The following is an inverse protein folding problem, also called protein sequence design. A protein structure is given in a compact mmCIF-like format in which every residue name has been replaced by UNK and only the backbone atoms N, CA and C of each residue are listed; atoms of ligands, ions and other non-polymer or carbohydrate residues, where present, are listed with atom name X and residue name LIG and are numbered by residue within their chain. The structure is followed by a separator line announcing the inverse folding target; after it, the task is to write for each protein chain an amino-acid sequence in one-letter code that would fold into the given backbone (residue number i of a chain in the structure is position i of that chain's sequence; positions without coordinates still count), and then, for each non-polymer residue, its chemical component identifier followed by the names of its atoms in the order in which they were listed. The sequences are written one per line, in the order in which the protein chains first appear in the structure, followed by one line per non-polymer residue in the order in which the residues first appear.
data_IF_518858128635
#
_entry.id   IF_518858128635
#
_cell.length_a   1.000
_cell.length_b   1.000
_cell.length_c   1.000
_cell.angle_alpha   90.00
_cell.angle_beta   90.00
_cell.angle_gamma   90.00
#
_symmetry.space_group_name_H-M   'P 1'
#
loop_
_entity.id
_entity.type
_entity.pdbx_description
1 polymer ?
#
# COMPACT_ATOMS: atom_id res chain seq x y z
N UNK A 1 33.26 -35.84 -46.76
CA UNK A 1 32.54 -35.80 -45.52
C UNK A 1 32.27 -34.63 -44.86
N UNK A 2 30.99 -34.06 -45.25
CA UNK A 2 30.86 -32.84 -44.67
C UNK A 2 29.86 -33.03 -43.23
N UNK A 3 30.54 -32.70 -42.12
CA UNK A 3 29.60 -33.39 -40.79
C UNK A 3 28.38 -31.67 -40.69
N UNK A 4 27.42 -31.94 -41.00
CA UNK A 4 26.30 -31.12 -40.59
C UNK A 4 26.11 -30.93 -39.21
N UNK A 5 26.06 -29.76 -38.19
CA UNK A 5 25.87 -29.42 -37.09
C UNK A 5 24.19 -29.26 -36.86
N UNK A 6 23.53 -30.33 -36.25
CA UNK A 6 22.22 -29.30 -35.97
C UNK A 6 22.40 -28.53 -34.98
N UNK A 7 21.41 -27.59 -34.83
CA UNK A 7 21.65 -26.56 -33.60
C UNK A 7 19.72 -26.85 -33.22
N UNK A 8 20.18 -27.41 -32.12
CA UNK A 8 18.59 -27.44 -31.11
C UNK A 8 18.21 -26.27 -30.98
N UNK A 9 17.31 -25.43 -31.19
CA UNK A 9 16.42 -24.49 -30.40
C UNK A 9 15.69 -24.91 -29.41
N UNK A 10 16.09 -24.65 -28.50
CA UNK A 10 15.08 -24.87 -26.84
C UNK A 10 14.22 -23.85 -26.86
N UNK A 11 13.02 -23.74 -27.32
CA UNK A 11 12.07 -23.08 -26.69
C UNK A 11 11.61 -23.17 -25.32
N UNK A 12 11.93 -22.52 -24.43
CA UNK A 12 11.52 -22.02 -23.12
C UNK A 12 10.38 -21.49 -23.65
N UNK A 13 9.22 -21.90 -23.16
CA UNK A 13 7.86 -21.21 -22.69
C UNK A 13 8.01 -20.85 -21.40
N UNK A 14 8.10 -19.30 -21.49
CA UNK A 14 7.82 -18.98 -20.50
C UNK A 14 6.17 -18.81 -19.88
N UNK A 15 5.95 -20.15 -18.77
CA UNK A 15 4.53 -19.99 -18.55
C UNK A 15 4.11 -18.37 -17.98
N UNK A 16 3.73 -17.69 -18.21
CA UNK A 16 2.89 -16.57 -17.87
C UNK A 16 2.21 -16.84 -17.19
N UNK A 17 2.17 -16.80 -15.01
CA UNK A 17 2.01 -16.49 -14.26
C UNK A 17 0.38 -16.01 -14.43
N UNK A 18 -0.70 -17.14 -14.69
CA UNK A 18 -2.11 -16.38 -14.18
C UNK A 18 -1.91 -15.97 -13.19
N UNK A 19 -2.53 -14.42 -13.21
CA UNK A 19 -2.49 -13.30 -12.76
C UNK A 19 -3.76 -13.88 -11.38
N UNK A 20 -3.12 -14.18 -10.25
CA UNK A 20 -4.05 -14.67 -9.16
C UNK A 20 -5.23 -13.01 -9.35
N UNK A 21 -6.27 -13.54 -9.55
CA UNK A 21 -7.50 -13.03 -9.38
C UNK A 21 -7.72 -11.94 -7.97
N UNK A 22 -6.79 -10.78 -7.61
CA UNK A 22 -6.77 -10.09 -6.68
C UNK A 22 -5.70 -9.96 -5.76
N UNK A 23 -5.56 -9.28 -4.61
CA UNK A 23 -4.13 -9.40 -4.02
C UNK A 23 -3.80 -10.60 -3.33
N UNK A 24 -2.21 -10.48 -2.89
CA UNK A 24 -1.75 -12.02 -2.08
C UNK A 24 -1.86 -11.83 -0.85
N UNK A 25 -2.11 -10.97 -0.17
CA UNK A 25 -1.85 -10.28 0.85
C UNK A 25 -3.53 -9.61 1.47
N UNK A 26 -3.43 -9.43 2.71
CA UNK A 26 -5.04 -9.07 3.28
C UNK A 26 -4.84 -7.78 2.83
N UNK A 27 -5.55 -6.68 1.99
CA UNK A 27 -5.75 -5.39 1.67
C UNK A 27 -7.18 -5.00 2.86
N UNK A 28 -6.58 -4.00 3.47
CA UNK A 28 -7.27 -3.31 4.29
C UNK A 28 -7.89 -1.83 3.83
N UNK A 29 -9.49 -1.60 3.47
CA UNK A 29 -9.74 -0.88 2.42
C UNK A 29 -10.63 -0.06 3.97
N UNK A 30 -10.89 1.79 3.44
CA UNK A 30 -12.06 2.68 4.16
C UNK A 30 -12.39 3.08 3.08
N UNK A 31 -13.93 3.12 3.43
CA UNK A 31 -15.54 3.52 2.70
C UNK A 31 -15.76 4.65 4.02
N UNK A 32 -15.27 6.01 3.96
CA UNK A 32 -15.57 6.08 5.09
C UNK A 32 -16.72 7.40 4.99
N UNK A 33 -17.26 7.23 3.58
CA UNK A 33 -18.71 7.77 3.22
C UNK A 33 -19.84 7.04 3.80
N UNK A 34 -19.13 5.82 3.60
CA UNK A 34 -20.39 4.87 4.03
C UNK A 34 -20.22 4.15 5.66
N UNK A 35 -19.22 4.67 6.04
CA UNK A 35 -18.62 4.31 7.55
C UNK A 35 -18.12 2.91 7.40
N UNK A 36 -17.53 2.21 6.64
CA UNK A 36 -17.40 1.28 6.56
C UNK A 36 -15.89 0.36 5.84
N UNK A 37 -15.32 -0.16 6.88
CA UNK A 37 -13.92 -1.07 6.50
C UNK A 37 -13.72 -2.26 6.12
N UNK A 38 -13.07 -2.44 5.08
CA UNK A 38 -13.23 -4.07 3.84
C UNK A 38 -12.13 -4.19 4.02
N UNK A 39 -12.27 -5.65 4.19
CA UNK A 39 -10.58 -6.58 4.11
C UNK A 39 -10.91 -7.58 2.90
N UNK A 40 -9.77 -7.22 1.65
CA UNK A 40 -10.05 -8.28 0.83
C UNK A 40 -8.84 -8.58 0.88
N UNK A 41 -8.39 -10.23 -0.10
CA UNK A 41 -7.88 -10.82 -0.79
C UNK A 41 -8.20 -11.81 -1.74
N UNK A 42 -7.25 -12.40 -2.33
CA UNK A 42 -7.26 -12.64 -3.68
C UNK A 42 -9.09 -12.36 -4.31
N UNK A 43 -9.90 -13.23 -4.64
CA UNK A 43 -10.84 -12.66 -5.57
C UNK A 43 -12.22 -12.31 -4.85
N UNK A 44 -12.26 -12.42 -3.37
CA UNK A 44 -13.03 -12.56 -2.41
C UNK A 44 -13.32 -10.98 -0.97
N UNK A 45 -14.40 -10.81 -0.25
CA UNK A 45 -13.69 -10.05 0.67
C UNK A 45 -14.01 -11.31 1.64
N UNK A 46 -12.79 -11.06 2.51
CA UNK A 46 -12.87 -11.51 3.75
C UNK A 46 -13.83 -11.08 4.46
N UNK A 47 -13.77 -10.02 4.86
CA UNK A 47 -14.09 -9.38 6.34
C UNK A 47 -14.66 -8.13 5.78
N UNK A 48 -15.77 -7.74 6.96
CA UNK A 48 -16.14 -6.19 7.09
C UNK A 48 -16.78 -5.81 8.39
N UNK A 49 -16.69 -4.65 8.38
CA UNK A 49 -16.92 -4.01 9.57
C UNK A 49 -17.47 -2.11 9.39
N UNK A 50 -18.47 -1.71 10.59
CA UNK A 50 -18.68 -0.19 10.42
C UNK A 50 -17.66 0.05 11.26
N UNK A 51 -17.20 1.27 10.94
CA UNK A 51 -16.03 2.05 11.30
C UNK A 51 -17.00 2.63 12.90
N UNK A 52 -16.42 2.73 13.86
CA UNK A 52 -16.57 3.22 15.30
C UNK A 52 -16.79 4.87 15.19
N UNK A 53 -16.26 5.32 15.04
CA UNK A 53 -16.44 7.45 14.34
C UNK A 53 -17.03 7.55 13.36
N UNK A 54 -16.92 6.76 12.34
CA UNK A 54 -17.80 6.93 10.94
C UNK A 54 -16.76 7.75 9.86
N UNK A 55 -16.75 8.32 8.83
CA UNK A 55 -16.19 9.24 8.26
C UNK A 55 -14.78 8.80 7.90
N UNK A 56 -13.81 7.69 8.35
CA UNK A 56 -12.71 6.67 8.85
C UNK A 56 -11.79 6.73 7.18
N UNK A 57 -10.99 7.25 6.83
CA UNK A 57 -10.46 7.21 5.26
C UNK A 57 -8.53 6.76 5.84
N UNK A 58 -7.85 8.06 6.04
CA UNK A 58 -6.15 7.28 6.57
C UNK A 58 -6.44 6.03 7.33
N UNK A 59 -5.72 5.13 7.37
CA UNK A 59 -5.45 3.94 7.53
C UNK A 59 -4.01 3.56 7.68
N UNK A 60 -3.60 2.81 8.86
CA UNK A 60 -2.26 1.95 9.16
C UNK A 60 -2.65 0.45 9.65
N UNK A 61 -2.02 -0.06 8.99
CA UNK A 61 -2.07 -1.61 9.13
C UNK A 61 -0.71 -2.48 9.74
N UNK A 62 -0.69 -2.69 11.16
CA UNK A 62 0.38 -3.71 11.71
C UNK A 62 0.04 -4.65 12.48
N UNK A 63 0.18 -4.67 13.57
CA UNK A 63 -0.62 -5.53 14.33
C UNK A 63 -2.06 -5.63 14.53
N UNK A 64 -2.69 -3.95 14.33
CA UNK A 64 -3.80 -3.38 15.16
C UNK A 64 -3.88 -2.61 13.51
N UNK A 65 -5.36 -2.22 13.31
CA UNK A 65 -5.61 -1.24 12.22
C UNK A 65 -5.91 0.05 13.02
N UNK A 66 -5.21 0.97 12.42
CA UNK A 66 -5.29 2.67 12.93
C UNK A 66 -5.90 3.15 11.95
N UNK A 67 -7.06 4.01 12.26
CA UNK A 67 -7.55 5.09 11.31
C UNK A 67 -7.39 6.27 11.74
N UNK A 68 -7.77 7.06 10.61
CA UNK A 68 -7.79 8.73 11.32
C UNK A 68 -9.38 8.83 10.89
N UNK A 69 -9.95 10.17 10.73
CA UNK A 69 -11.27 10.64 10.41
C UNK A 69 -10.99 12.17 10.32
N UNK A 70 -11.26 12.90 8.90
CA UNK A 70 -10.66 13.94 8.49
C UNK A 70 -11.15 14.99 9.14
N UNK A 71 -10.42 15.72 10.56
CA UNK A 71 -10.65 17.04 10.92
C UNK A 71 -11.82 16.55 12.19
N UNK A 72 -11.43 14.97 12.21
CA UNK A 72 -12.00 14.44 13.57
C UNK A 72 -11.22 13.25 14.32
N UNK A 73 -11.82 12.07 14.71
CA UNK A 73 -11.17 11.47 16.09
C UNK A 73 -11.52 9.99 15.09
N UNK A 74 -10.02 9.24 14.40
CA UNK A 74 -10.06 7.95 14.44
C UNK A 74 -10.22 7.03 15.31
N UNK A 75 -9.86 5.98 15.33
CA UNK A 75 -10.03 4.54 16.15
C UNK A 75 -8.95 3.29 15.47
N UNK A 76 -8.99 2.55 16.83
CA UNK A 76 -8.49 1.48 16.53
C UNK A 76 -8.68 -0.03 16.67
N UNK A 77 -8.46 -0.67 15.97
CA UNK A 77 -9.48 -2.00 15.94
C UNK A 77 -8.05 -3.26 15.62
N UNK A 78 -8.59 -4.26 15.94
CA UNK A 78 -7.90 -5.62 15.78
C UNK A 78 -7.93 -5.87 14.38
N UNK A 79 -6.98 -6.94 14.43
CA UNK A 79 -7.19 -7.10 12.48
C UNK A 79 -8.68 -8.21 12.06
N UNK A 80 -9.27 -8.35 12.99
CA UNK A 80 -10.52 -8.81 12.88
C UNK A 80 -11.77 -8.20 12.48
N UNK A 81 -11.43 -6.79 12.93
CA UNK A 81 -12.29 -5.72 12.91
C UNK A 81 -12.84 -5.34 14.52
N UNK A 82 -12.34 -6.01 15.65
CA UNK A 82 -13.27 -5.39 16.84
C UNK A 82 -12.53 -4.44 17.06
N UNK A 83 -13.17 -3.52 17.37
CA UNK A 83 -12.85 -1.91 17.76
C UNK A 83 -12.12 -2.00 19.34
N UNK A 84 -10.89 -1.46 19.66
CA UNK A 84 -10.46 -1.55 21.00
C UNK A 84 -10.44 -1.09 21.78
N UNK A 85 -11.32 0.36 21.67
CA UNK A 85 -11.58 1.42 22.31
C UNK A 85 -11.02 2.56 22.04
N UNK A 86 -9.20 3.06 21.70
CA UNK A 86 -8.69 3.74 21.14
C UNK A 86 -9.07 4.92 20.15
N UNK A 87 -8.82 6.03 20.45
CA UNK A 87 -9.29 6.61 19.65
C UNK A 87 -7.90 7.99 18.97
N UNK A 88 -7.79 8.43 17.97
CA UNK A 88 -6.74 9.17 17.68
C UNK A 88 -7.15 10.70 16.94
N UNK A 89 -6.77 11.70 17.70
CA UNK A 89 -7.38 13.16 17.31
C UNK A 89 -6.09 12.91 16.05
N UNK A 90 -7.37 13.60 14.93
CA UNK A 90 -6.61 14.22 13.81
C UNK A 90 -5.07 15.18 13.98
N UNK A 91 -4.52 15.45 13.59
CA UNK A 91 -2.84 15.44 13.83
C UNK A 91 -2.98 17.14 13.00
N UNK A 92 -2.76 18.17 14.23
CA UNK A 92 -2.47 20.17 14.40
C UNK A 92 -1.36 19.67 13.20
N UNK A 93 -1.79 20.94 12.53
CA UNK A 93 -0.35 21.38 11.23
C UNK A 93 -1.08 20.23 9.89
N UNK A 94 -1.61 19.32 9.91
CA UNK A 94 -1.79 19.05 8.53
C UNK A 94 -3.08 19.47 8.05
N UNK A 95 -3.43 19.53 6.71
CA UNK A 95 -4.84 20.37 6.43
C UNK A 95 -6.15 19.10 5.97
N UNK A 96 -5.39 18.17 5.16
CA UNK A 96 -6.82 17.27 5.15
C UNK A 96 -5.64 15.93 4.46
N UNK A 97 -6.03 14.97 5.28
CA UNK A 97 -5.37 13.65 4.64
C UNK A 97 -6.85 12.28 4.54
N UNK A 98 -6.32 11.78 3.23
CA UNK A 98 -7.61 10.56 2.65
C UNK A 98 -6.83 9.05 2.66
N UNK A 99 -5.91 8.98 3.19
CA UNK A 99 -5.12 8.26 2.81
C UNK A 99 -3.38 7.70 3.46
N UNK A 100 -3.08 6.76 4.37
CA UNK A 100 -2.36 6.66 4.98
C UNK A 100 -1.41 5.52 5.10
N UNK A 101 -0.16 5.12 5.62
CA UNK A 101 0.72 4.24 5.86
C UNK A 101 1.50 4.41 7.01
N UNK A 102 2.16 2.99 7.38
CA UNK A 102 3.22 2.63 8.41
C UNK A 102 4.16 1.77 8.29
N UNK A 103 5.59 1.65 8.97
CA UNK A 103 6.66 1.76 9.15
C UNK A 103 6.88 0.27 10.64
N UNK A 104 5.61 0.59 10.69
CA UNK A 104 5.54 -0.15 11.65
C UNK A 104 5.91 0.47 13.37
N UNK A 105 6.63 1.97 13.00
CA UNK A 105 7.10 2.51 14.30
C UNK A 105 6.38 4.00 14.33
N UNK A 106 5.92 4.52 13.06
CA UNK A 106 5.40 5.86 12.55
C UNK A 106 5.09 5.39 11.78
N UNK A 107 3.43 6.44 11.50
CA UNK A 107 2.93 6.66 10.49
C UNK A 107 2.74 7.80 8.96
N UNK A 108 2.33 7.66 8.26
CA UNK A 108 2.79 8.75 7.49
C UNK A 108 1.29 9.03 6.62
N UNK A 109 1.54 10.15 6.36
CA UNK A 109 -0.26 10.86 5.62
C UNK A 109 0.41 11.69 4.85
N UNK A 110 -0.43 12.23 3.66
CA UNK A 110 -0.34 13.11 2.66
C UNK A 110 -0.98 14.35 2.53
N UNK A 111 -0.74 15.17 2.93
CA UNK A 111 -1.72 16.44 3.03
C UNK A 111 -2.19 16.86 1.64
N UNK A 112 -3.67 16.36 1.27
CA UNK A 112 -4.40 16.72 -0.04
C UNK A 112 -4.11 18.50 0.05
N UNK A 113 -4.20 19.09 1.03
CA UNK A 113 -4.15 20.73 0.62
C UNK A 113 -3.21 21.47 0.41
N UNK A 114 -2.12 20.91 0.87
CA UNK A 114 -0.89 21.84 0.53
C UNK A 114 0.34 20.59 0.03
N UNK A 115 0.17 19.66 0.10
CA UNK A 115 1.07 18.34 -0.46
C UNK A 115 2.45 18.55 0.26
N UNK A 116 2.19 18.06 1.21
CA UNK A 116 3.38 18.03 2.29
C UNK A 116 3.17 16.37 2.80
N UNK A 117 4.44 15.91 2.61
CA UNK A 117 4.38 14.34 3.33
C UNK A 117 4.74 14.37 4.64
N UNK A 118 4.13 13.83 5.77
CA UNK A 118 3.92 13.80 7.01
C UNK A 118 4.30 13.00 7.67
N UNK A 119 5.55 12.81 8.80
CA UNK A 119 5.02 11.74 9.80
C UNK A 119 5.09 11.98 10.91
N UNK A 120 4.03 11.09 11.81
CA UNK A 120 3.60 10.66 12.57
C UNK A 120 3.98 10.02 13.65
N UNK A 121 3.79 10.04 15.78
CA UNK A 121 4.04 8.42 15.94
C UNK A 121 2.49 7.46 15.83
N UNK A 122 2.78 6.14 16.45
CA UNK A 122 1.75 5.69 15.45
C UNK A 122 0.28 5.30 16.12
N UNK A 123 -0.04 6.71 16.92
CA UNK A 123 -1.23 7.04 17.47
C UNK A 123 -1.39 8.22 16.62
N UNK A 124 -0.66 8.44 15.48
CA UNK A 124 -0.78 9.95 14.55
C UNK A 124 -0.52 11.38 15.26
N UNK A 125 -0.12 10.85 16.58
CA UNK A 125 0.52 12.13 17.35
C UNK A 125 1.71 12.71 17.02
N UNK A 126 2.21 13.99 17.30
CA UNK A 126 3.38 14.83 16.50
C UNK A 126 3.50 14.74 16.08
N UNK A 127 3.18 15.40 14.62
CA UNK A 127 3.00 15.41 13.64
C UNK A 127 4.41 16.28 13.05
N UNK A 128 5.09 15.95 12.02
CA UNK A 128 6.48 16.20 11.79
C UNK A 128 6.14 16.23 10.07
N UNK A 129 6.97 17.21 9.55
CA UNK A 129 6.89 17.10 8.31
C UNK A 129 7.94 16.80 7.84
N UNK A 130 8.21 16.35 7.12
CA UNK A 130 9.04 15.45 6.02
C UNK A 130 9.85 15.76 4.71
N UNK A 131 8.99 16.28 4.11
CA UNK A 131 9.50 16.74 3.06
C UNK A 131 7.73 17.72 2.15
N UNK A 132 8.08 18.56 1.43
CA UNK A 132 7.14 19.17 0.08
C UNK A 132 7.23 18.46 -0.99
N UNK A 133 5.99 18.00 -1.64
CA UNK A 133 6.13 17.21 -3.10
C UNK A 133 6.22 18.74 -3.79
N UNK A 134 6.03 20.11 -3.73
CA UNK A 134 5.62 21.31 -4.46
C UNK A 134 4.41 20.72 -5.46
N UNK A 135 3.65 22.01 -5.75
CA UNK A 135 2.79 21.67 -6.76
C UNK A 135 1.24 21.95 -6.13
N UNK A 136 0.47 21.73 -7.09
CA UNK A 136 -0.74 21.67 -6.43
C UNK A 136 -1.72 20.60 -5.39
N UNK A 137 -2.26 21.08 -4.39
CA UNK A 137 -2.93 20.16 -3.77
C UNK A 137 -3.44 18.52 -4.87
N UNK A 138 -3.78 17.74 -4.20
CA UNK A 138 -4.44 16.51 -4.99
C UNK A 138 -3.69 15.07 -4.33
N UNK A 139 -2.73 15.42 -3.71
CA UNK A 139 -1.99 14.32 -3.19
C UNK A 139 -2.73 12.99 -2.36
N UNK A 140 -2.96 12.10 -2.72
CA UNK A 140 -4.06 11.74 -2.24
C UNK A 140 -3.89 10.13 -1.35
N UNK A 141 -3.46 8.69 -2.00
CA UNK A 141 -2.64 7.27 -1.32
C UNK A 141 -1.30 7.80 -1.14
N UNK A 142 -1.30 6.87 -0.50
CA UNK A 142 0.78 7.06 0.07
C UNK A 142 1.10 5.94 0.57
N UNK A 143 1.97 4.93 0.04
CA UNK A 143 2.53 3.78 0.25
C UNK A 143 3.61 3.63 1.09
N UNK A 144 3.89 3.05 2.11
CA UNK A 144 5.95 2.83 2.53
C UNK A 144 6.34 1.49 2.11
N UNK A 145 7.63 1.50 1.51
CA UNK A 145 8.39 0.55 0.91
C UNK A 145 9.47 -0.32 1.58
N UNK A 146 9.20 -1.34 2.78
CA UNK A 146 9.59 -1.73 3.73
C UNK A 146 10.98 -2.00 3.42
N UNK A 147 11.36 -2.73 1.88
CA UNK A 147 12.09 -3.14 0.91
C UNK A 147 13.28 -2.10 0.84
N UNK A 148 13.07 -1.11 1.02
CA UNK A 148 14.70 0.10 0.60
C UNK A 148 14.31 1.45 1.45
N UNK A 149 13.23 1.42 2.30
CA UNK A 149 12.55 2.70 3.20
C UNK A 149 12.33 3.65 2.64
N UNK A 150 11.45 3.75 1.28
CA UNK A 150 10.81 4.56 0.84
C UNK A 150 9.25 5.13 1.06
N UNK A 151 8.76 5.91 0.02
CA UNK A 151 7.46 6.02 0.01
C UNK A 151 6.68 6.26 -1.58
N UNK A 152 6.08 6.04 -1.76
CA UNK A 152 4.34 6.28 -2.94
C UNK A 152 3.71 6.56 -2.86
N UNK A 153 3.86 7.60 -3.61
CA UNK A 153 2.58 8.51 -3.60
C UNK A 153 1.90 8.79 -4.57
N UNK A 154 0.46 8.99 -4.78
CA UNK A 154 -0.27 9.12 -5.60
C UNK A 154 -1.54 10.20 -5.79
N UNK A 155 -1.24 10.78 -7.09
CA UNK A 155 -2.29 11.95 -6.88
C UNK A 155 -3.34 11.57 -7.88
N UNK A 156 -5.05 12.28 -7.08
CA UNK A 156 -5.84 11.81 -7.46
C UNK A 156 -6.36 12.14 -8.81
N UNK A 157 -6.20 13.44 -9.73
CA UNK A 157 -6.23 13.68 -11.16
C UNK A 157 -5.43 14.10 -11.73
N UNK A 158 -3.84 13.41 -11.12
CA UNK A 158 -2.74 13.57 -11.90
C UNK A 158 -2.23 13.12 -12.56
N UNK A 159 -2.82 11.57 -12.28
CA UNK A 159 -3.00 10.58 -13.14
C UNK A 159 -1.34 10.19 -13.35
N UNK A 160 -0.77 10.15 -11.67
CA UNK A 160 0.74 9.79 -11.76
C UNK A 160 0.80 9.07 -10.27
N UNK A 161 1.78 8.03 -10.19
CA UNK A 161 2.40 7.41 -9.29
C UNK A 161 3.40 7.82 -9.28
N UNK A 162 4.58 8.21 -7.48
CA UNK A 162 5.56 8.89 -7.59
C UNK A 162 6.33 7.93 -6.91
N UNK A 163 7.56 8.03 -6.63
CA UNK A 163 8.31 7.18 -5.77
C UNK A 163 9.33 8.20 -5.12
N UNK A 164 9.27 8.13 -3.55
CA UNK A 164 10.65 9.20 -3.02
C UNK A 164 11.34 8.20 -2.12
N UNK A 165 12.18 8.77 -1.68
CA UNK A 165 13.22 8.70 -0.62
C UNK A 165 12.70 9.19 0.44
N UNK A 166 12.74 9.20 1.85
CA UNK A 166 12.16 9.85 2.83
C UNK A 166 12.99 11.12 3.50
N UNK A 167 13.91 11.36 2.54
CA UNK A 167 14.34 13.16 2.29
C UNK A 167 12.99 14.08 1.46
N UNK A 168 12.53 13.09 0.53
CA UNK A 168 11.92 13.48 -0.59
C UNK A 168 12.46 13.67 -1.59
N UNK A 169 13.55 12.96 -2.29
CA UNK A 169 14.10 12.86 -3.26
C UNK A 169 13.64 12.31 -4.08
N UNK A 170 13.16 12.52 -5.44
CA UNK A 170 12.84 11.70 -6.41
C UNK A 170 12.89 10.42 -6.83
N UNK A 171 12.79 9.39 -6.81
CA UNK A 171 13.56 8.34 -7.50
C UNK A 171 12.92 7.54 -8.62
N UNK A 172 11.78 7.60 -8.68
CA UNK A 172 11.00 7.33 -10.27
C UNK A 172 9.24 8.03 -10.27
N UNK A 173 8.99 7.11 -11.10
CA UNK A 173 7.17 7.84 -11.06
C UNK A 173 6.88 7.10 -12.85
N UNK A 174 5.50 6.80 -12.49
CA UNK A 174 4.75 6.17 -13.88
C UNK A 174 3.34 6.84 -14.28
N UNK A 175 2.99 7.14 -15.08
CA UNK A 175 1.29 7.38 -15.21
C UNK A 175 0.58 5.64 -15.41
N UNK A 176 -0.12 5.51 -14.62
CA UNK A 176 -1.10 3.93 -14.61
C UNK A 176 -2.06 4.52 -15.44
N UNK A 177 -2.37 5.26 -16.20
CA UNK A 177 -3.39 5.43 -17.21
C UNK A 177 -4.79 5.49 -16.68
N UNK A 178 -5.22 6.12 -15.64
CA UNK A 178 -6.27 6.22 -14.71
C UNK A 178 -5.85 7.37 -13.53
N UNK A 179 -6.87 8.42 -13.62
CA UNK A 179 -7.46 9.63 -12.75
C UNK A 179 -8.39 9.01 -11.47
N UNK A 180 -8.68 9.75 -10.79
CA UNK A 180 -8.72 10.03 -9.33
C UNK A 180 -8.79 8.65 -8.58
N UNK A 181 -7.37 8.52 -8.83
CA UNK A 181 -6.62 7.14 -7.96
C UNK A 181 -6.62 7.54 -6.59
N UNK A 182 -7.13 6.11 -5.52
CA UNK A 182 -7.34 6.11 -4.12
C UNK A 182 -6.35 4.86 -3.94
N UNK A 183 -6.36 5.02 -2.66
CA UNK A 183 -6.30 3.39 -1.85
C UNK A 183 -4.63 3.20 -2.09
N UNK A 184 -3.53 3.62 -2.13
CA UNK A 184 -2.40 3.25 -2.90
C UNK A 184 -1.98 2.60 -1.84
N UNK A 185 -1.90 0.87 -1.80
CA UNK A 185 -0.88 0.21 -1.42
C UNK A 185 0.25 -0.97 -1.52
N UNK A 186 1.01 -0.97 -1.26
CA UNK A 186 1.94 -2.25 -1.14
C UNK A 186 1.81 -3.31 -0.78
N UNK A 187 1.35 -4.44 -1.75
CA UNK A 187 1.40 -5.75 -1.35
C UNK A 187 3.05 -6.32 -0.96
N UNK A 188 3.58 -6.49 0.84
CA UNK A 188 4.93 -6.68 0.47
C UNK A 188 4.89 -8.18 0.25
N UNK A 189 3.89 -9.26 -0.06
CA UNK A 189 4.34 -10.46 -0.01
C UNK A 189 4.70 -10.95 -1.64
N UNK A 190 4.15 -10.02 -2.64
CA UNK A 190 4.69 -9.91 -3.96
C UNK A 190 5.70 -8.84 -4.49
N UNK A 191 5.82 -7.60 -3.92
CA UNK A 191 6.12 -6.60 -4.49
C UNK A 191 5.19 -5.64 -5.14
N UNK A 192 4.13 -5.60 -5.63
CA UNK A 192 3.17 -4.99 -6.39
C UNK A 192 2.53 -4.05 -5.75
N UNK A 193 2.38 -2.61 -6.44
CA UNK A 193 1.25 -1.89 -6.09
C UNK A 193 -0.51 -2.37 -6.35
N UNK A 194 -0.96 -1.83 -5.50
CA UNK A 194 -2.23 -1.67 -5.17
C UNK A 194 -3.21 -0.34 -5.68
N UNK A 195 -4.24 0.01 -5.92
CA UNK A 195 -5.07 1.11 -5.98
C UNK A 195 -6.06 1.04 -6.75
N UNK A 196 -6.87 1.85 -6.43
CA UNK A 196 -8.55 1.49 -7.03
C UNK A 196 -8.44 2.61 -7.72
N UNK A 197 -9.56 3.41 -8.25
CA UNK A 197 -9.80 4.61 -8.76
C UNK A 197 -11.45 4.80 -8.71
N UNK A 198 -12.36 6.17 -8.51
CA UNK A 198 -13.31 6.72 -8.45
C UNK A 198 -14.42 6.37 -9.81
N UNK A 199 -13.74 6.99 -10.64
CA UNK A 199 -14.14 5.94 -12.16
C UNK A 199 -14.72 4.87 -12.31
N UNK A 200 -13.92 4.02 -11.32
CA UNK A 200 -14.68 2.46 -10.99
C UNK A 200 -14.58 1.82 -9.71
N UNK A 201 -15.60 2.24 -8.71
CA UNK A 201 -15.87 2.20 -7.66
C UNK A 201 -15.36 0.60 -7.03
N UNK A 202 -15.22 0.25 -6.50
CA UNK A 202 -14.99 -1.62 -6.15
C UNK A 202 -13.81 -2.54 -7.13
N UNK A 203 -12.96 -1.70 -8.30
CA UNK A 203 -12.47 -2.42 -9.14
C UNK A 203 -11.26 -1.79 -8.46
N UNK A 204 -9.98 -2.51 -8.32
CA UNK A 204 -8.66 -2.29 -7.61
C UNK A 204 -7.36 -2.86 -8.67
N UNK A 205 -6.39 -2.31 -9.01
CA UNK A 205 -5.66 -2.51 -10.51
C UNK A 205 -4.15 -2.68 -9.57
N UNK A 206 -3.62 -3.73 -10.24
CA UNK A 206 -2.32 -4.29 -9.90
C UNK A 206 -1.42 -3.95 -10.76
N UNK A 207 -0.17 -3.45 -9.85
CA UNK A 207 0.72 -2.91 -10.97
C UNK A 207 2.49 -3.62 -10.64
N UNK A 208 3.43 -3.79 -11.35
CA UNK A 208 4.69 -3.71 -10.80
C UNK A 208 5.08 -2.60 -10.43
N UNK A 209 6.07 -2.17 -9.63
CA UNK A 209 7.16 -0.80 -9.31
C UNK A 209 7.29 -0.51 -10.27
N UNK A 210 7.52 -0.66 -11.83
CA UNK A 210 8.29 -0.03 -12.69
C UNK A 210 7.01 0.42 -13.58
N UNK A 211 5.57 0.74 -12.93
CA UNK A 211 4.48 0.79 -13.87
C UNK A 211 4.03 0.33 -14.40
N UNK A 212 4.34 -1.15 -14.97
CA UNK A 212 3.39 -2.60 -15.85
C UNK A 212 2.31 -3.02 -15.39
N UNK A 213 1.35 -2.65 -15.89
CA UNK A 213 0.00 -3.28 -15.19
C UNK A 213 -0.05 -4.35 -15.30
N UNK A 214 -0.56 -5.58 -14.45
CA UNK A 214 -0.22 -6.65 -14.05
C UNK A 214 -1.65 -7.14 -14.00
N UNK A 215 -3.08 -6.92 -13.29
CA UNK A 215 -3.91 -7.06 -13.44
C UNK A 215 -5.19 -6.32 -12.63
N UNK A 216 -6.40 -7.06 -12.36
CA UNK A 216 -7.06 -5.90 -11.48
C UNK A 216 -8.43 -6.82 -11.15
N UNK A 217 -8.96 -6.73 -9.65
CA UNK A 217 -9.66 -7.36 -9.50
C UNK A 217 -11.49 -6.49 -9.00
N UNK A 218 -12.49 -6.80 -9.17
CA UNK A 218 -13.31 -6.50 -8.98
C UNK A 218 -14.16 -7.03 -7.77
N UNK A 219 -14.43 -5.97 -6.36
CA UNK A 219 -15.29 -7.12 -5.63
C UNK A 219 -16.64 -6.37 -5.47
N UNK A 220 -17.82 -7.19 -5.91
CA UNK A 220 -18.85 -7.00 -5.90
C UNK A 220 -19.50 -5.89 -4.59
N UNK A 221 -19.28 -6.35 -3.45
CA UNK A 221 -20.07 -5.27 -2.27
C UNK A 221 -19.31 -3.89 -1.91
N UNK A 222 -18.32 -3.80 -2.66
CA UNK A 222 -17.72 -2.12 -2.49
C UNK A 222 -17.82 -1.56 -4.05
N UNK A 223 -18.58 -2.35 -4.88
CA UNK A 223 -19.12 -1.47 -6.25
C UNK A 223 -19.98 0.01 -5.97
N UNK A 224 -19.86 0.68 -6.13
CA UNK A 224 -20.38 2.31 -5.29
C UNK A 224 -20.16 2.73 -4.17
N UNK A 225 -19.00 2.31 -3.61
CA UNK A 225 -18.19 2.44 -1.75
C UNK A 225 -17.64 3.28 -2.26
N UNK A 226 -17.14 4.30 -1.17
CA UNK A 226 -16.33 5.50 -1.46
C UNK A 226 -14.76 5.13 -0.99
N UNK A 227 -13.76 4.22 -1.26
CA UNK A 227 -12.98 3.38 -0.84
C UNK A 227 -11.59 4.41 -1.27
N UNK A 228 -11.43 5.48 -0.32
CA UNK A 228 -10.02 6.55 -0.58
C UNK A 228 -8.50 6.07 0.44
N UNK A 229 -8.98 5.39 1.78
CA UNK A 229 -7.71 4.28 2.20
C UNK A 229 -7.66 3.72 1.83
N UNK A 230 -5.88 3.11 2.15
CA UNK A 230 -6.06 1.06 1.75
C UNK A 230 -4.87 0.88 2.13
N UNK A 231 -4.55 -0.14 2.85
CA UNK A 231 -2.76 -0.46 3.22
C UNK A 231 -2.99 -2.03 3.97
N UNK A 232 -1.83 -2.70 3.09
CA UNK A 232 -1.60 -3.89 3.69
C UNK A 232 -1.28 -4.12 5.02
N UNK A 233 -1.47 -5.31 5.44
CA UNK A 233 -0.58 -5.69 6.61
C UNK A 233 1.16 -5.40 6.32
N UNK A 234 1.16 -4.51 7.08
CA UNK A 234 2.96 -4.60 7.18
C UNK A 234 2.92 -5.85 8.41
N UNK A 235 4.29 -6.75 7.69
CA UNK A 235 4.35 -8.04 8.06
C UNK A 235 6.08 -7.44 8.24
N UNK A 236 6.86 -7.24 9.25
CA UNK A 236 8.23 -7.28 9.20
C UNK A 236 9.04 -8.35 8.78
N UNK A 237 9.85 -8.20 7.55
CA UNK A 237 10.13 -9.33 6.87
C UNK A 237 10.54 -10.60 8.20
N UNK A 238 10.60 -11.77 8.10
CA UNK A 238 10.91 -12.60 9.16
C UNK A 238 11.68 -12.92 9.37
N UNK A 239 12.99 -12.31 10.41
CA UNK A 239 14.20 -12.78 10.65
C UNK A 239 14.85 -14.29 10.17
N UNK A 240 14.00 -15.14 9.12
CA UNK A 240 14.22 -16.28 8.72
C UNK A 240 15.11 -16.01 7.17
N UNK A 241 15.15 -14.78 6.98
CA UNK A 241 15.93 -14.38 6.00
C UNK A 241 17.56 -13.67 6.16
N UNK A 242 17.61 -13.62 7.49
CA UNK A 242 19.16 -13.59 8.36
C UNK A 242 19.49 -15.02 8.78
N UNK A 243 18.51 -16.05 8.97
CA UNK A 243 18.80 -17.09 9.53
C UNK A 243 19.54 -18.17 8.24
N UNK A 244 18.45 -18.00 7.28
CA UNK A 244 19.07 -18.57 5.85
C UNK A 244 20.37 -18.18 5.20
N UNK A 245 20.36 -16.69 5.50
CA UNK A 245 21.91 -16.45 5.24
C UNK A 245 22.81 -16.60 6.14
N UNK A 246 22.70 -16.91 7.20
CA UNK A 246 23.72 -17.09 8.20
C UNK A 246 23.96 -18.67 7.76
N UNK A 247 22.95 -19.77 7.83
CA UNK A 247 22.74 -20.96 7.92
C UNK A 247 23.81 -21.57 6.67
N UNK A 248 23.61 -20.54 5.41
CA UNK A 248 24.74 -20.51 4.01
C UNK A 248 25.97 -20.35 4.63
N UNK A 249 26.14 -18.88 5.31
CA UNK A 249 27.60 -18.93 5.73
C UNK A 249 28.10 -19.94 6.73
N UNK A 250 27.08 -20.36 7.35
CA UNK A 250 28.19 -21.70 8.42
C UNK A 250 28.26 -23.04 6.98
N UNK A 251 27.34 -23.11 6.20
CA UNK A 251 27.66 -24.22 5.64
C UNK A 251 29.03 -24.09 4.44
N UNK A 252 28.99 -22.89 4.00
CA UNK A 252 30.73 -22.46 3.25
C UNK A 252 31.85 -22.80 3.94
N UNK A 253 31.27 -21.89 5.46
CA UNK A 253 32.94 -22.24 6.39
C UNK A 253 33.25 -23.68 7.00
N UNK A 254 32.16 -24.86 6.26
CA UNK A 254 32.37 -26.20 6.82
C UNK A 254 32.98 -26.52 6.05
N UNK A 255 33.18 -26.10 4.54
CA UNK A 255 33.77 -27.04 2.97
C UNK A 255 34.67 -26.58 3.41
N UNK A 256 35.41 -25.45 3.91
CA UNK A 256 36.66 -24.67 3.69
C UNK A 256 37.64 -25.38 4.64
N UNK A 257 37.30 -26.11 5.47
CA UNK A 257 38.45 -26.82 6.50
C UNK A 257 38.28 -28.43 6.42
#
# INVERSE_FOLDING_TARGET
MKKGFLVSLVFASIAGAQAGVGPTSEYYLTAGDQGMLWVVQGGAVNRSWVGATGGEYPIAVGSEVRTLTNGSQGAEYTLGGVDTGARYAFPAGIGSAWDGTTDLNNNYLVDWSVGGVWRTDRDWSNPSLLFALGGSAERLGITYDFSDNTLWVSGWDLNVVEHFAMDGTPLGSFVPGMTSITCLALDHADGTLWMGTQAQPGTFFQFAKDGTPMGSATFEPLVGQNTLGGEFQAVPEPASMIALGVGLLLLARRRLR
#
